data_IF_349876543709
#
_entry.id   IF_349876543709
#
_cell.length_a   1.000
_cell.length_b   1.000
_cell.length_c   1.000
_cell.angle_alpha   90.00
_cell.angle_beta   90.00
_cell.angle_gamma   90.00
#
_symmetry.space_group_name_H-M   'P 1'
#
loop_
_entity.id
_entity.type
_entity.pdbx_description
1 polymer ?
#
# COMPACT_ATOMS: atom_id res chain seq x y z
N UNK A 1 7.75 -21.03 6.65
CA UNK A 1 7.26 -19.32 7.02
C UNK A 1 6.12 -19.91 7.50
N UNK A 2 6.15 -19.94 9.01
CA UNK A 2 5.27 -20.41 10.40
C UNK A 2 4.10 -19.25 10.21
N UNK A 3 3.20 -19.25 9.50
CA UNK A 3 2.17 -18.45 9.76
C UNK A 3 1.69 -18.82 10.91
N UNK A 4 1.09 -17.31 11.37
CA UNK A 4 1.08 -16.87 12.91
C UNK A 4 -0.60 -17.55 12.73
N UNK A 5 -0.91 -18.06 14.09
CA UNK A 5 -2.61 -18.28 14.72
C UNK A 5 -3.63 -17.18 14.00
N UNK A 6 -4.64 -17.90 13.68
CA UNK A 6 -5.13 -17.27 12.77
C UNK A 6 -6.34 -16.09 13.45
N UNK A 7 -6.51 -16.08 14.86
CA UNK A 7 -6.48 -15.48 15.54
C UNK A 7 -5.76 -14.14 15.58
N UNK A 8 -4.40 -14.08 15.62
CA UNK A 8 -3.66 -13.66 15.66
C UNK A 8 -3.62 -12.43 14.16
N UNK A 9 -3.74 -12.78 12.82
CA UNK A 9 -4.05 -12.26 11.30
C UNK A 9 -5.17 -11.65 12.00
N UNK A 10 -6.18 -11.95 12.24
CA UNK A 10 -7.34 -11.79 12.24
C UNK A 10 -7.59 -10.26 12.92
N UNK A 11 -6.88 -10.39 14.24
CA UNK A 11 -6.76 -9.34 15.19
C UNK A 11 -6.28 -8.20 14.56
N UNK A 12 -5.14 -8.29 13.85
CA UNK A 12 -4.54 -7.69 13.17
C UNK A 12 -5.15 -6.91 12.03
N UNK A 13 -5.83 -7.51 11.29
CA UNK A 13 -6.77 -7.14 9.90
C UNK A 13 -7.82 -6.57 10.90
N UNK A 14 -8.67 -6.61 11.95
CA UNK A 14 -9.69 -5.72 12.97
C UNK A 14 -8.73 -4.40 13.11
N UNK A 15 -7.75 -3.99 13.47
CA UNK A 15 -7.30 -3.06 13.84
C UNK A 15 -6.18 -2.18 12.71
N UNK A 16 -6.97 -2.94 11.85
CA UNK A 16 -5.83 -2.65 10.09
C UNK A 16 -3.77 -2.31 10.55
N UNK A 17 -3.50 -3.27 11.22
CA UNK A 17 -2.07 -3.13 11.54
C UNK A 17 -1.08 -3.11 10.17
N UNK A 18 -0.81 -2.17 9.79
CA UNK A 18 0.05 -2.10 8.65
C UNK A 18 1.51 -2.71 8.87
N UNK A 19 2.09 -3.16 10.09
CA UNK A 19 3.09 -4.09 10.19
C UNK A 19 2.76 -5.63 9.86
N UNK A 20 1.41 -5.72 9.38
CA UNK A 20 1.13 -6.78 8.89
C UNK A 20 0.68 -6.97 7.24
N UNK A 21 0.62 -5.86 6.41
CA UNK A 21 0.75 -5.38 5.31
C UNK A 21 1.56 -5.71 4.61
N UNK A 22 1.60 -6.58 3.45
CA UNK A 22 2.32 -7.05 2.58
C UNK A 22 2.14 -8.45 3.29
N UNK A 23 2.90 -9.01 3.91
CA UNK A 23 3.38 -10.12 4.81
C UNK A 23 2.21 -11.36 4.95
N UNK A 24 0.63 -10.62 5.03
CA UNK A 24 -0.34 -11.42 4.91
C UNK A 24 -1.79 -10.71 4.15
N UNK A 25 -2.43 -11.75 3.90
CA UNK A 25 -3.69 -11.62 2.39
C UNK A 25 -4.97 -12.31 3.66
N UNK A 26 -5.97 -11.42 3.96
CA UNK A 26 -7.50 -12.01 4.21
C UNK A 26 -8.95 -12.19 2.79
N UNK A 27 -8.49 -13.75 2.43
CA UNK A 27 -9.78 -14.24 1.63
C UNK A 27 -10.77 -13.89 2.45
N UNK A 28 -12.12 -13.32 1.69
CA UNK A 28 -13.18 -13.15 2.22
C UNK A 28 -14.10 -14.36 1.72
N UNK A 29 -14.44 -15.81 2.07
CA UNK A 29 -15.63 -16.36 1.96
C UNK A 29 -16.49 -16.11 1.20
N UNK A 30 -17.41 -15.47 2.40
CA UNK A 30 -18.23 -14.37 1.54
C UNK A 30 -18.57 -14.25 0.48
N UNK A 31 -17.64 -13.52 -0.49
CA UNK A 31 -17.67 -12.38 -1.21
C UNK A 31 -16.56 -12.92 -2.56
N UNK A 32 -16.10 -14.19 -2.02
CA UNK A 32 -14.50 -14.40 -2.92
C UNK A 32 -13.50 -13.36 -2.85
N UNK A 33 -13.21 -12.53 -2.06
CA UNK A 33 -12.29 -11.19 -2.41
C UNK A 33 -11.46 -11.40 -1.74
N UNK A 34 -10.42 -11.35 -1.71
CA UNK A 34 -8.98 -11.24 -0.93
C UNK A 34 -8.87 -9.68 -0.88
N UNK A 35 -7.82 -9.75 0.16
CA UNK A 35 -7.90 -8.04 1.11
C UNK A 35 -6.19 -8.31 1.65
N UNK A 36 -5.55 -7.00 1.83
CA UNK A 36 -4.49 -6.91 2.59
C UNK A 36 -4.84 -5.81 4.05
N UNK A 37 -4.30 -6.11 4.84
CA UNK A 37 -4.63 -6.20 6.43
C UNK A 37 -5.07 -4.61 6.83
N UNK A 38 -4.75 -3.53 5.78
CA UNK A 38 -4.73 -2.15 5.78
C UNK A 38 -6.06 -1.64 5.40
N UNK A 39 -6.93 -2.65 4.56
CA UNK A 39 -8.17 -2.56 3.54
C UNK A 39 -9.26 -1.93 4.79
N UNK A 40 -9.43 -0.53 3.98
CA UNK A 40 -10.80 -0.01 4.73
C UNK A 40 -12.38 -0.05 4.67
N UNK A 41 -11.96 -0.97 4.06
CA UNK A 41 -13.41 -2.09 4.40
C UNK A 41 -13.67 -2.70 5.25
N UNK A 42 -15.44 -2.68 5.07
CA UNK A 42 -16.03 -3.60 6.74
C UNK A 42 -15.25 -4.73 7.06
N UNK A 43 -14.55 -5.11 8.18
CA UNK A 43 -13.96 -6.14 8.73
C UNK A 43 -15.26 -7.05 8.54
N UNK A 44 -15.19 -8.66 8.11
CA UNK A 44 -15.97 -9.49 7.47
C UNK A 44 -15.75 -10.42 9.10
N UNK A 45 -17.10 -11.10 9.16
CA UNK A 45 -17.03 -12.43 10.72
C UNK A 45 -15.62 -13.44 10.45
N UNK A 46 -14.46 -13.59 11.59
CA UNK A 46 -13.59 -14.22 11.30
C UNK A 46 -14.04 -15.89 10.62
N UNK A 47 -15.18 -16.06 11.35
CA UNK A 47 -15.29 -17.39 10.17
C UNK A 47 -15.74 -17.25 8.74
N UNK A 48 -15.77 -16.24 8.17
CA UNK A 48 -15.83 -15.80 6.60
C UNK A 48 -13.97 -15.60 6.24
N UNK A 49 -13.21 -15.58 7.20
CA UNK A 49 -11.79 -15.22 6.64
C UNK A 49 -11.01 -16.17 7.00
N UNK A 50 -10.11 -16.37 5.89
CA UNK A 50 -9.27 -17.24 4.87
C UNK A 50 -7.38 -16.22 5.14
N UNK A 51 -6.65 -16.67 5.26
CA UNK A 51 -5.08 -16.04 5.53
C UNK A 51 -4.31 -16.63 4.27
N UNK A 52 -3.77 -15.88 4.16
CA UNK A 52 -2.90 -16.71 2.83
C UNK A 52 -1.38 -15.51 3.31
N UNK A 53 -0.30 -16.53 2.97
CA UNK A 53 1.21 -15.43 2.94
C UNK A 53 1.89 -14.78 1.84
N UNK A 54 1.07 -14.52 0.87
CA UNK A 54 0.69 -14.13 -0.70
C UNK A 54 -0.50 -13.40 -1.39
N UNK A 55 -0.33 -12.61 -2.37
CA UNK A 55 -1.22 -12.15 -2.51
C UNK A 55 -1.52 -13.50 -4.21
N UNK A 56 -0.59 -14.03 -4.69
CA UNK A 56 -0.74 -15.25 -5.39
C UNK A 56 -1.25 -16.07 -4.85
N UNK A 57 -1.24 -16.83 -3.53
CA UNK A 57 -1.73 -18.10 -3.08
C UNK A 57 -3.19 -18.07 -2.61
N UNK A 58 -3.64 -16.74 -2.53
CA UNK A 58 -5.35 -16.38 -2.56
C UNK A 58 -5.78 -16.36 -3.52
N UNK A 59 -4.95 -15.82 -5.11
CA UNK A 59 -5.40 -16.04 -6.20
C UNK A 59 -5.59 -17.24 -6.59
N UNK A 60 -4.58 -18.13 -6.51
CA UNK A 60 -5.19 -19.56 -6.55
C UNK A 60 -5.52 -20.52 -5.71
N UNK A 61 -6.02 -19.57 -4.67
CA UNK A 61 -7.37 -20.48 -3.77
C UNK A 61 -8.66 -19.96 -4.41
N UNK A 62 -8.63 -19.24 -5.61
CA UNK A 62 -9.79 -18.68 -6.52
C UNK A 62 -10.32 -17.29 -5.77
N UNK A 63 -10.02 -16.86 -4.97
CA UNK A 63 -10.34 -15.08 -4.37
C UNK A 63 -10.05 -14.41 -5.57
N UNK A 64 -10.45 -13.11 -5.83
CA UNK A 64 -10.65 -11.68 -6.30
C UNK A 64 -9.84 -10.94 -5.92
N UNK A 65 -8.76 -9.98 -6.30
CA UNK A 65 -8.58 -8.61 -5.70
C UNK A 65 -9.84 -7.69 -5.29
N UNK A 66 -9.16 -7.36 -4.33
CA UNK A 66 -10.57 -6.39 -3.78
C UNK A 66 -9.56 -5.20 -4.38
N UNK A 67 -10.85 -4.56 -5.41
CA UNK A 67 -10.80 -3.16 -5.80
C UNK A 67 -10.56 -1.91 -5.03
N UNK A 68 -11.11 -2.05 -3.69
CA UNK A 68 -10.28 -0.53 -2.53
C UNK A 68 -8.82 -0.73 -2.17
N UNK A 69 -8.41 -1.84 -2.11
CA UNK A 69 -7.03 -2.10 -1.38
C UNK A 69 -5.89 -2.43 -2.38
N UNK A 70 -6.34 -2.76 -3.45
CA UNK A 70 -5.61 -3.37 -4.77
C UNK A 70 -4.59 -4.09 -4.30
N UNK A 71 -4.77 -5.51 -3.97
CA UNK A 71 -3.80 -6.13 -2.71
C UNK A 71 -2.52 -6.72 -4.19
N UNK A 72 -2.77 -6.57 -5.09
CA UNK A 72 -2.84 -7.33 -6.75
C UNK A 72 -1.39 -6.23 -7.43
N UNK A 73 -1.32 -4.98 -6.87
CA UNK A 73 -0.60 -3.76 -7.09
C UNK A 73 0.17 -3.18 -5.83
N UNK A 74 -0.59 -3.48 -4.71
CA UNK A 74 0.11 -2.56 -3.11
C UNK A 74 0.83 -3.10 -2.67
N UNK A 75 2.29 -2.93 -2.70
CA UNK A 75 2.29 -0.98 -2.24
C UNK A 75 3.13 -0.64 -3.41
N UNK A 76 3.42 -1.02 -3.99
CA UNK A 76 4.10 -0.36 -5.49
C UNK A 76 3.81 0.68 -6.37
N UNK A 77 2.94 0.76 -6.37
CA UNK A 77 2.29 1.57 -7.36
C UNK A 77 2.08 3.16 -6.43
N UNK A 78 2.74 4.20 -6.88
CA UNK A 78 2.54 6.09 -6.73
C UNK A 78 1.39 6.04 -6.22
N UNK A 79 0.26 5.52 -6.57
CA UNK A 79 -1.25 6.07 -6.08
C UNK A 79 -1.77 5.57 -4.70
N UNK A 80 -1.05 4.39 -4.22
CA UNK A 80 -1.52 3.79 -2.83
C UNK A 80 -0.01 4.17 -1.47
N UNK A 81 1.10 4.70 -2.66
CA UNK A 81 2.34 5.61 -1.53
C UNK A 81 1.37 7.21 -1.05
N UNK A 82 0.86 7.59 -1.65
CA UNK A 82 -0.06 8.61 -1.51
C UNK A 82 0.93 9.93 -1.19
N UNK A 83 1.36 10.94 -0.26
CA UNK A 83 2.27 11.73 -0.11
C UNK A 83 3.37 11.67 -0.08
N UNK A 84 3.83 10.05 0.19
CA UNK A 84 4.97 9.36 0.64
C UNK A 84 5.42 9.07 -1.14
N UNK A 85 4.56 9.34 -2.24
CA UNK A 85 5.19 9.24 -3.72
C UNK A 85 5.73 11.04 -3.96
N UNK A 86 5.25 11.76 -3.85
CA UNK A 86 5.74 13.29 -3.88
C UNK A 86 6.73 13.08 -3.64
N UNK A 87 7.00 12.87 -2.11
CA UNK A 87 8.22 13.03 -1.26
C UNK A 87 9.42 11.94 -1.92
N UNK A 88 9.10 10.62 -2.24
CA UNK A 88 10.12 9.93 -3.15
C UNK A 88 10.23 10.11 -4.82
N UNK A 89 9.68 11.03 -5.37
CA UNK A 89 9.77 11.63 -6.52
C UNK A 89 10.88 12.91 -6.48
N UNK A 90 10.32 13.67 -5.31
CA UNK A 90 11.06 15.21 -4.90
C UNK A 90 12.27 14.51 -4.50
N UNK A 91 12.88 13.54 -3.91
CA UNK A 91 14.06 13.18 -3.50
C UNK A 91 14.99 12.73 -4.43
N UNK A 92 14.38 12.11 -5.83
CA UNK A 92 14.63 11.56 -6.76
C UNK A 92 15.41 12.77 -7.75
N UNK A 93 14.56 13.56 -8.50
CA UNK A 93 14.75 14.99 -8.86
C UNK A 93 15.80 15.66 -7.93
N UNK A 94 16.12 15.61 -6.33
CA UNK A 94 17.04 16.40 -5.75
C UNK A 94 17.92 15.83 -5.97
N UNK A 95 18.23 14.54 -6.14
CA UNK A 95 19.19 13.55 -6.06
C UNK A 95 20.04 13.71 -7.71
N UNK A 96 18.88 14.42 -8.29
CA UNK A 96 19.39 14.47 -9.89
C UNK A 96 19.80 16.21 -10.30
N UNK A 97 20.22 16.97 -8.94
CA UNK A 97 20.53 18.06 -8.55
C UNK A 97 19.56 19.76 -9.41
N UNK A 98 18.45 19.01 -9.09
CA UNK A 98 16.86 19.85 -9.13
C UNK A 98 17.25 21.45 -8.47
N UNK A 99 18.06 21.14 -7.23
CA UNK A 99 18.40 21.93 -6.26
C UNK A 99 19.89 22.58 -6.70
N UNK A 100 20.64 22.53 -7.45
CA UNK A 100 22.10 22.68 -6.92
C UNK A 100 22.07 24.18 -7.63
N UNK A 101 21.59 24.64 -8.14
CA UNK A 101 21.66 25.60 -8.94
C UNK A 101 21.34 27.20 -7.93
N UNK A 102 22.76 28.10 -8.05
CA UNK A 102 22.82 29.39 -7.13
C UNK A 102 21.82 30.25 -7.38
N UNK A 103 20.85 31.00 -6.31
CA UNK A 103 19.75 31.79 -6.70
C UNK A 103 20.03 33.02 -7.58
N UNK A 104 20.74 33.13 -9.11
CA UNK A 104 20.82 33.95 -9.67
C UNK A 104 19.36 34.50 -10.38
N UNK A 105 18.32 35.49 -10.04
CA UNK A 105 17.12 36.00 -10.58
C UNK A 105 16.08 34.65 -10.27
N UNK A 106 15.18 35.31 -9.35
CA UNK A 106 13.55 35.47 -9.27
C UNK A 106 12.78 34.71 -8.91
N UNK A 107 13.60 33.20 -9.05
CA UNK A 107 12.22 31.97 -8.74
C UNK A 107 13.08 31.19 -7.68
N UNK A 108 12.90 31.03 -6.55
CA UNK A 108 13.00 30.16 -5.67
C UNK A 108 13.18 28.15 -6.11
N UNK A 109 14.20 27.91 -6.28
CA UNK A 109 14.22 26.46 -6.40
C UNK A 109 13.36 25.29 -6.11
N UNK A 110 12.68 25.62 -4.73
CA UNK A 110 11.81 24.70 -4.51
C UNK A 110 10.30 24.98 -4.82
N UNK A 111 9.91 25.71 -5.75
CA UNK A 111 8.69 26.12 -6.30
C UNK A 111 8.83 25.61 -7.36
N UNK A 112 9.80 25.51 -8.85
CA UNK A 112 10.14 24.56 -9.46
C UNK A 112 9.99 23.78 -9.42
N UNK A 113 10.66 23.02 -8.30
CA UNK A 113 10.56 21.60 -8.35
C UNK A 113 9.04 21.34 -7.41
N UNK A 114 8.47 22.06 -6.97
CA UNK A 114 6.93 21.80 -6.20
C UNK A 114 5.91 21.82 -7.84
N UNK A 115 6.06 22.60 -8.63
CA UNK A 115 5.54 22.84 -10.09
C UNK A 115 5.66 21.55 -10.78
N UNK A 116 6.77 20.62 -11.01
CA UNK A 116 7.03 19.63 -11.73
C UNK A 116 6.72 18.22 -10.73
N UNK A 117 6.34 18.46 -9.48
CA UNK A 117 5.69 17.58 -8.83
C UNK A 117 3.75 17.32 -9.03
N UNK A 118 3.30 18.23 -8.99
CA UNK A 118 2.24 18.70 -9.46
C UNK A 118 1.41 18.84 -7.93
N UNK A 119 2.29 19.42 -6.79
CA UNK A 119 1.75 20.03 -5.84
C UNK A 119 1.67 21.38 -5.52
#
# INVERSE_FOLDING_TARGET
MELLDRRTYYRAFQGHDARFDGRVFVGVTSTGIYCRPVCPARTPKFENCRFFASAAAAQEAGFRPCLRCRPEIAPDLAFWRGTANTVSRALALIADGALDDDESEGGTGVEALAERLGV
#
